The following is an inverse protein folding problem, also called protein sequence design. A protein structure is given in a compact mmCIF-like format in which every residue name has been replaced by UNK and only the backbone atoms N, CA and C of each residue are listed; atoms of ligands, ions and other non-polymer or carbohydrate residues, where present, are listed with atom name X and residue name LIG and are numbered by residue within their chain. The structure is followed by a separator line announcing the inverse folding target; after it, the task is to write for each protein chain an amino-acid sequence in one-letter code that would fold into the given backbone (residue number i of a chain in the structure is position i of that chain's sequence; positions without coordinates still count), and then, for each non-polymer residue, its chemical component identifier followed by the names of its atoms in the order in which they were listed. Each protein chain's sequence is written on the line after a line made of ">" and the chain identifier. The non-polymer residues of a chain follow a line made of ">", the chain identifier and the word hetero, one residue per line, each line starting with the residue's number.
data_IF_644918318517
#
_entry.id   IF_644918318517
#
_cell.length_a   1.000
_cell.length_b   1.000
_cell.length_c   1.000
_cell.angle_alpha   90.00
_cell.angle_beta   90.00
_cell.angle_gamma   90.00
#
_symmetry.space_group_name_H-M   'P 1'
#
loop_
_entity.id
_entity.type
_entity.pdbx_description
1 polymer ?
#
# COMPACT_ATOMS: atom_id res chain seq x y z
N UNK A 1 24.34 -15.56 31.58
CA UNK A 1 25.49 -14.57 30.56
C UNK A 1 25.30 -13.03 30.13
N UNK A 2 25.69 -12.00 30.62
CA UNK A 2 24.87 -11.09 30.29
C UNK A 2 24.97 -10.73 28.53
N UNK A 3 23.54 -10.21 28.28
CA UNK A 3 23.93 -9.59 27.02
C UNK A 3 23.28 -8.00 27.28
N UNK A 4 24.31 -7.76 26.82
CA UNK A 4 24.45 -6.00 27.13
C UNK A 4 22.96 -5.41 26.65
N UNK A 5 21.92 -4.54 27.29
CA UNK A 5 21.03 -4.10 26.97
C UNK A 5 21.29 -2.96 25.71
N UNK A 6 21.55 -2.90 24.51
CA UNK A 6 21.65 -2.32 23.25
C UNK A 6 20.25 -1.54 23.46
N UNK A 7 20.72 -0.16 22.96
CA UNK A 7 19.30 0.66 23.14
C UNK A 7 18.52 0.17 21.88
N UNK A 8 17.42 -0.13 22.29
CA UNK A 8 16.63 -0.30 20.54
C UNK A 8 16.31 0.62 20.04
N UNK A 9 16.87 1.57 19.40
CA UNK A 9 16.38 2.43 18.74
C UNK A 9 15.01 2.23 17.37
N UNK A 10 13.83 2.61 17.70
CA UNK A 10 13.34 2.13 16.45
C UNK A 10 12.29 3.94 16.13
N UNK A 11 12.04 3.43 15.08
CA UNK A 11 11.57 4.57 13.88
C UNK A 11 10.57 4.53 13.37
N UNK A 12 8.94 5.23 14.04
CA UNK A 12 7.75 4.39 13.07
C UNK A 12 7.25 5.90 12.28
N UNK A 13 6.94 5.90 10.93
CA UNK A 13 6.86 6.50 9.90
C UNK A 13 5.30 6.92 9.88
N UNK A 14 4.98 7.86 10.14
CA UNK A 14 3.55 8.18 9.76
C UNK A 14 3.24 9.22 9.13
N UNK A 15 1.68 9.51 7.90
CA UNK A 15 1.55 10.29 7.11
C UNK A 15 1.26 11.47 7.27
N UNK A 16 0.49 11.83 8.53
CA UNK A 16 0.36 13.11 9.25
C UNK A 16 0.85 13.50 10.63
N UNK A 17 1.11 14.42 10.46
CA UNK A 17 1.24 15.01 12.35
C UNK A 17 -0.12 14.49 13.05
N UNK A 18 -0.60 14.82 13.09
CA UNK A 18 -1.83 14.11 13.42
C UNK A 18 -2.27 12.71 14.00
N UNK A 19 -1.61 12.38 13.07
CA UNK A 19 -1.18 10.56 13.43
C UNK A 19 -0.05 10.31 13.89
N UNK A 20 1.10 10.68 13.46
CA UNK A 20 2.03 10.89 14.36
C UNK A 20 1.93 11.23 15.87
N UNK A 21 1.44 11.87 16.24
CA UNK A 21 1.14 12.13 17.58
C UNK A 21 0.09 11.35 18.59
N UNK A 22 -1.19 10.92 17.35
CA UNK A 22 -1.89 9.79 18.36
C UNK A 22 -1.30 8.64 18.22
N UNK A 23 -0.47 8.01 17.67
CA UNK A 23 0.30 6.61 16.96
C UNK A 23 1.34 6.91 18.60
N UNK A 24 2.60 7.95 18.81
CA UNK A 24 3.03 8.14 19.97
C UNK A 24 2.44 8.34 21.32
N UNK A 25 1.05 8.88 21.82
CA UNK A 25 0.41 8.87 22.86
C UNK A 25 -0.13 7.07 23.04
N UNK A 26 -0.54 6.74 21.47
CA UNK A 26 -0.73 5.05 22.47
C UNK A 26 0.55 4.66 22.69
N UNK A 27 1.71 4.46 22.46
CA UNK A 27 2.85 3.94 22.61
C UNK A 27 2.91 4.39 24.11
N UNK A 28 2.92 5.55 24.29
CA UNK A 28 3.49 6.36 25.75
C UNK A 28 2.30 5.48 26.62
N UNK A 29 1.30 5.92 26.34
CA UNK A 29 0.13 4.95 26.99
C UNK A 29 0.29 3.53 27.61
N UNK A 30 0.95 2.93 27.16
CA UNK A 30 1.61 1.36 26.74
C UNK A 30 3.22 1.26 27.42
N UNK A 31 3.79 2.36 27.79
CA UNK A 31 4.48 2.49 28.88
C UNK A 31 6.20 2.13 27.94
N UNK A 32 5.92 2.55 26.60
CA UNK A 32 7.31 2.37 26.00
C UNK A 32 7.42 4.44 25.58
N UNK A 33 8.52 4.43 26.06
CA UNK A 33 9.99 5.52 25.99
C UNK A 33 9.22 6.24 24.44
N UNK A 34 8.35 6.84 23.92
CA UNK A 34 8.41 7.36 22.71
C UNK A 34 8.26 8.65 22.61
N UNK A 35 8.58 9.18 21.53
CA UNK A 35 8.38 11.04 21.56
C UNK A 35 7.95 11.28 20.02
N UNK A 36 7.40 12.20 19.18
CA UNK A 36 6.74 12.50 18.05
C UNK A 36 7.72 13.62 17.57
N UNK A 37 8.25 13.19 16.15
CA UNK A 37 8.64 14.37 15.59
C UNK A 37 7.72 14.88 14.14
N UNK A 38 7.57 16.28 14.15
CA UNK A 38 7.34 16.44 12.97
C UNK A 38 7.99 18.57 12.67
N UNK A 39 7.52 18.88 11.14
CA UNK A 39 8.24 20.15 11.07
C UNK A 39 7.68 21.35 11.83
N UNK A 40 6.27 21.42 12.88
CA UNK A 40 5.64 22.13 13.76
C UNK A 40 6.29 22.24 15.31
N UNK A 41 7.63 20.91 15.86
CA UNK A 41 8.34 20.71 16.85
C UNK A 41 9.46 22.16 16.78
N UNK A 42 9.54 22.91 17.92
CA UNK A 42 10.16 23.82 17.97
C UNK A 42 12.01 23.36 17.59
N UNK A 43 12.91 24.60 17.48
CA UNK A 43 14.48 23.69 16.91
C UNK A 43 15.08 23.45 18.43
N UNK A 44 14.66 23.92 19.97
CA UNK A 44 15.28 23.56 20.85
C UNK A 44 14.58 22.12 21.48
N UNK A 45 13.46 21.93 21.23
CA UNK A 45 12.42 21.01 21.61
C UNK A 45 13.62 19.85 20.90
N UNK A 46 13.79 20.01 19.48
CA UNK A 46 14.28 19.11 18.24
C UNK A 46 15.50 18.52 19.02
N UNK A 47 16.83 19.23 19.46
CA UNK A 47 17.66 18.65 19.89
C UNK A 47 17.89 18.13 21.07
N UNK A 48 16.84 19.01 22.06
CA UNK A 48 16.46 17.81 23.31
C UNK A 48 16.08 16.33 23.19
N UNK A 49 15.33 16.40 22.13
CA UNK A 49 14.59 15.00 21.59
C UNK A 49 15.76 14.01 20.94
N UNK A 50 16.53 14.59 20.21
CA UNK A 50 17.48 13.89 19.45
C UNK A 50 19.01 13.70 20.49
N UNK A 51 19.31 14.92 21.79
CA UNK A 51 20.18 14.22 22.87
C UNK A 51 19.71 13.08 23.08
N UNK A 52 17.73 13.11 23.45
CA UNK A 52 17.16 12.10 24.90
C UNK A 52 17.09 10.70 23.78
N UNK A 53 17.20 10.47 22.59
CA UNK A 53 17.00 9.54 21.89
C UNK A 53 18.55 8.62 21.11
N UNK A 54 19.46 9.59 21.23
CA UNK A 54 20.89 9.39 21.24
C UNK A 54 21.34 8.42 22.15
N UNK A 55 20.96 9.25 23.74
CA UNK A 55 21.51 8.29 25.02
C UNK A 55 20.48 7.35 25.36
N UNK A 56 19.62 6.71 24.55
CA UNK A 56 18.59 5.94 24.69
C UNK A 56 17.38 6.47 26.00
N UNK A 57 17.32 7.40 26.25
CA UNK A 57 15.91 8.15 26.95
C UNK A 57 14.74 8.20 26.19
N UNK A 58 14.82 8.37 25.21
CA UNK A 58 13.67 7.72 23.75
C UNK A 58 13.98 6.46 23.48
N UNK A 59 13.34 5.73 23.35
CA UNK A 59 13.11 4.18 22.38
C UNK A 59 12.64 4.71 20.64
N UNK A 60 11.59 4.89 20.70
CA UNK A 60 10.95 5.36 19.98
C UNK A 60 10.69 6.86 18.98
N UNK A 61 10.91 7.02 17.94
CA UNK A 61 10.63 8.36 17.14
C UNK A 61 9.59 7.82 16.37
N UNK A 62 8.57 8.45 16.68
CA UNK A 62 7.34 8.81 15.80
C UNK A 62 6.82 9.71 14.92
N UNK A 63 7.68 9.74 13.75
CA UNK A 63 7.79 10.59 12.70
C UNK A 63 7.18 10.98 11.35
N UNK A 64 7.07 12.05 10.64
CA UNK A 64 6.28 12.33 9.58
C UNK A 64 7.62 12.49 8.56
N UNK A 65 7.86 12.15 7.57
CA UNK A 65 8.58 12.17 6.20
C UNK A 65 9.50 13.38 6.32
N UNK A 66 9.20 14.30 7.09
CA UNK A 66 10.55 15.47 7.80
C UNK A 66 11.75 14.94 8.41
N UNK A 67 11.47 13.85 8.75
CA UNK A 67 12.43 13.16 9.90
C UNK A 67 13.49 12.46 8.69
N UNK A 68 14.30 13.65 8.48
CA UNK A 68 15.26 13.28 7.28
C UNK A 68 16.44 14.03 7.30
N UNK A 69 16.26 15.36 7.63
CA UNK A 69 17.48 15.76 7.42
C UNK A 69 18.90 16.16 8.40
N UNK A 70 19.53 15.33 8.89
CA UNK A 70 20.38 15.63 10.33
C UNK A 70 20.73 14.60 11.26
N UNK A 71 19.76 13.67 11.54
CA UNK A 71 19.85 12.53 12.36
C UNK A 71 20.65 11.31 11.75
N UNK A 72 21.55 10.90 12.32
CA UNK A 72 22.32 10.07 12.24
C UNK A 72 22.40 9.47 13.33
N UNK A 73 21.45 8.18 13.85
CA UNK A 73 22.18 6.98 14.80
C UNK A 73 22.38 5.78 13.92
N UNK A 74 23.48 5.07 14.24
CA UNK A 74 23.97 4.21 13.72
C UNK A 74 23.10 2.44 14.57
N UNK A 75 22.64 3.08 15.59
CA UNK A 75 22.04 1.73 16.16
C UNK A 75 20.34 1.29 15.99
N UNK A 76 19.80 2.35 15.00
CA UNK A 76 18.32 2.37 14.95
C UNK A 76 18.15 0.28 14.15
N UNK A 77 17.81 -0.66 14.82
CA UNK A 77 17.19 -1.85 15.05
C UNK A 77 16.11 -1.85 14.18
N UNK A 78 14.65 -0.97 14.21
CA UNK A 78 13.72 -1.08 13.39
C UNK A 78 12.85 -0.18 12.88
N UNK A 79 12.38 -0.37 11.58
CA UNK A 79 11.74 0.39 11.02
C UNK A 79 10.14 0.67 10.97
N UNK A 80 9.61 0.99 11.30
CA UNK A 80 7.90 0.91 11.24
C UNK A 80 7.46 1.87 10.46
N UNK A 81 6.61 1.48 9.18
CA UNK A 81 5.91 1.99 8.44
C UNK A 81 4.26 2.11 8.72
N UNK A 82 3.76 3.37 9.78
CA UNK A 82 2.37 2.80 9.89
C UNK A 82 1.25 3.03 9.03
N UNK A 83 2.01 4.22 8.17
CA UNK A 83 0.61 4.08 6.57
C UNK A 83 2.32 4.14 5.15
N UNK A 84 1.85 3.50 4.53
CA UNK A 84 2.21 3.68 3.29
C UNK A 84 3.43 4.59 2.82
N UNK A 85 4.10 4.46 2.70
CA UNK A 85 5.16 5.89 1.96
C UNK A 85 4.56 6.13 0.97
N UNK A 86 4.53 7.20 0.18
CA UNK A 86 4.38 7.97 -1.19
C UNK A 86 5.10 7.48 -2.73
N UNK A 87 6.27 6.99 -2.16
CA UNK A 87 7.43 6.22 -3.17
C UNK A 87 7.61 5.11 -2.95
N UNK A 88 8.47 4.22 -3.95
CA UNK A 88 9.83 3.76 -3.52
C UNK A 88 11.10 3.98 -2.94
N UNK A 89 11.23 5.20 -3.66
CA UNK A 89 12.04 5.81 -3.39
C UNK A 89 11.95 6.51 -1.39
N UNK A 90 11.19 7.12 -1.25
CA UNK A 90 11.02 7.29 0.27
C UNK A 90 10.67 6.13 0.76
N UNK A 91 10.47 5.10 0.67
CA UNK A 91 10.46 4.00 1.57
C UNK A 91 11.83 3.40 1.75
N UNK A 92 12.37 3.44 0.35
CA UNK A 92 14.12 3.25 0.38
C UNK A 92 15.22 3.77 1.35
N UNK A 93 14.94 5.26 0.88
CA UNK A 93 15.58 5.98 1.61
C UNK A 93 15.32 6.23 3.76
N UNK A 94 14.14 5.82 3.84
CA UNK A 94 13.75 5.54 5.26
C UNK A 94 14.35 4.29 6.26
N UNK A 95 13.78 2.91 4.78
CA UNK A 95 14.53 1.90 5.55
C UNK A 95 16.08 1.62 5.46
N UNK A 96 16.75 2.72 4.81
CA UNK A 96 18.23 2.78 4.74
C UNK A 96 18.43 3.65 6.05
N UNK A 97 17.61 3.99 6.58
CA UNK A 97 18.58 4.43 8.14
C UNK A 97 18.37 3.53 9.16
N UNK A 98 17.93 2.11 9.17
CA UNK A 98 18.27 1.34 10.22
C UNK A 98 19.32 0.24 10.03
N UNK A 99 20.26 -0.22 10.61
CA UNK A 99 21.39 -0.99 10.77
C UNK A 99 22.47 -0.88 9.88
N UNK A 100 23.01 0.83 10.06
CA UNK A 100 23.97 1.13 9.66
C UNK A 100 25.32 0.93 10.49
N UNK A 101 25.35 0.35 11.15
CA UNK A 101 26.43 0.05 12.08
C UNK A 101 26.51 -1.49 11.49
N UNK A 102 26.03 -2.06 10.39
CA UNK A 102 26.20 -3.04 10.05
C UNK A 102 25.30 -4.22 10.75
N UNK A 103 24.71 -4.35 11.58
CA UNK A 103 24.19 -5.29 12.44
C UNK A 103 22.52 -5.63 12.16
N UNK A 104 21.51 -6.44 12.47
CA UNK A 104 20.77 -6.90 12.44
C UNK A 104 19.61 -6.03 11.97
N UNK A 105 18.93 -5.48 11.09
CA UNK A 105 17.72 -4.54 11.61
C UNK A 105 16.53 -5.32 10.92
N UNK A 106 15.12 -4.89 11.39
CA UNK A 106 14.17 -4.91 10.33
C UNK A 106 13.24 -3.63 10.30
N UNK A 107 12.70 -3.86 8.95
CA UNK A 107 11.98 -2.87 8.37
C UNK A 107 10.14 -3.84 8.10
N UNK A 108 9.62 -2.71 8.96
CA UNK A 108 8.25 -3.26 8.73
C UNK A 108 7.10 -2.51 7.92
N UNK A 109 6.05 -2.96 7.01
CA UNK A 109 5.57 -1.96 6.83
C UNK A 109 3.74 -2.49 6.76
N UNK A 110 3.17 -1.64 7.94
CA UNK A 110 1.63 -1.74 8.05
C UNK A 110 0.82 -1.68 7.05
N UNK A 111 0.17 -2.33 6.37
CA UNK A 111 -0.34 -2.33 5.32
C UNK A 111 -1.72 -2.40 5.33
N UNK A 112 -2.50 -1.15 4.78
CA UNK A 112 -4.17 -1.27 4.47
C UNK A 112 -4.12 -0.85 3.26
N UNK A 113 -5.16 -1.43 2.08
CA UNK A 113 -5.57 -0.94 1.05
C UNK A 113 -6.23 0.64 1.01
N UNK A 114 -6.51 0.58 2.04
CA UNK A 114 -7.52 2.11 2.34
C UNK A 114 -6.10 3.01 2.53
N UNK A 115 -5.18 3.01 2.88
CA UNK A 115 -4.11 3.90 2.74
C UNK A 115 -3.91 4.36 1.51
N UNK A 116 -3.71 3.80 0.55
CA UNK A 116 -3.83 4.54 -0.79
C UNK A 116 -4.36 5.89 -1.37
N UNK A 117 -6.09 5.47 -0.67
CA UNK A 117 -7.15 6.67 -0.90
C UNK A 117 -6.29 7.83 -0.19
N UNK A 118 -5.83 7.71 1.38
CA UNK A 118 -5.53 8.63 2.18
C UNK A 118 -3.90 9.41 1.65
N UNK A 119 -3.12 8.53 0.98
CA UNK A 119 -1.75 9.09 0.63
C UNK A 119 -2.33 9.86 -0.43
N UNK A 120 -3.24 9.18 -1.60
CA UNK A 120 -3.43 9.67 -2.92
C UNK A 120 -4.05 11.20 -2.80
N UNK A 121 -4.74 11.51 -2.04
CA UNK A 121 -5.00 13.03 -1.26
C UNK A 121 -4.50 13.80 -0.96
N UNK A 122 -3.48 13.22 -0.39
CA UNK A 122 -2.54 13.90 0.17
C UNK A 122 -1.46 14.94 -0.84
N UNK A 123 -0.95 14.17 -2.10
CA UNK A 123 -0.49 13.75 -3.62
C UNK A 123 -1.36 14.88 -3.90
N UNK A 124 -2.44 14.89 -4.48
CA UNK A 124 -3.50 15.79 -5.19
C UNK A 124 -3.43 17.03 -4.49
N UNK A 125 -3.17 17.26 -3.16
CA UNK A 125 -3.41 18.58 -2.17
C UNK A 125 -1.96 19.07 -2.51
N UNK A 126 -0.90 18.57 -2.60
CA UNK A 126 0.62 18.93 -2.58
C UNK A 126 1.22 19.15 -3.88
N UNK A 127 0.69 18.40 -4.56
CA UNK A 127 1.34 17.97 -5.94
C UNK A 127 1.36 18.81 -7.01
N UNK A 128 2.18 19.72 -7.74
CA UNK A 128 1.51 20.47 -8.70
C UNK A 128 1.00 19.74 -10.22
N UNK A 129 -0.29 20.62 -10.84
CA UNK A 129 -0.68 19.75 -11.89
C UNK A 129 0.54 18.94 -12.74
N UNK A 130 1.71 19.63 -13.15
CA UNK A 130 2.44 18.79 -14.29
C UNK A 130 3.26 17.73 -13.55
N UNK A 131 3.71 17.12 -12.09
CA UNK A 131 3.95 16.11 -11.62
C UNK A 131 2.99 15.15 -11.23
N UNK A 132 1.46 15.59 -10.92
CA UNK A 132 0.57 14.57 -10.48
C UNK A 132 0.61 13.31 -10.85
N UNK A 133 0.72 13.29 -12.16
CA UNK A 133 0.51 11.52 -12.61
C UNK A 133 1.93 11.24 -12.38
N UNK A 134 2.99 11.08 -12.62
CA UNK A 134 4.68 10.71 -12.16
C UNK A 134 4.13 10.32 -10.38
N UNK A 135 3.33 11.26 -9.84
CA UNK A 135 3.78 10.99 -8.22
C UNK A 135 2.26 10.03 -7.80
N UNK A 136 1.37 9.89 -8.41
CA UNK A 136 0.32 8.81 -8.18
C UNK A 136 0.87 7.64 -8.85
N UNK A 137 1.65 7.25 -9.52
CA UNK A 137 2.72 6.53 -10.58
C UNK A 137 3.28 6.08 -9.39
N UNK A 138 3.94 6.24 -8.87
CA UNK A 138 5.36 6.45 -7.77
C UNK A 138 4.20 5.68 -6.62
N UNK A 139 3.46 6.59 -5.80
CA UNK A 139 1.88 5.55 -5.36
C UNK A 139 1.88 4.32 -5.53
N UNK A 140 1.32 4.26 -7.20
CA UNK A 140 1.41 2.62 -7.06
C UNK A 140 2.08 1.80 -7.22
N UNK A 141 3.68 2.18 -7.79
CA UNK A 141 4.20 1.42 -6.99
C UNK A 141 5.13 0.96 -6.14
N UNK A 142 4.54 1.27 -4.65
CA UNK A 142 4.49 1.09 -3.23
C UNK A 142 3.26 -0.18 -2.93
N UNK A 143 2.08 -0.04 -3.73
CA UNK A 143 1.01 0.19 -3.53
C UNK A 143 0.93 -1.72 -4.19
N UNK A 144 1.41 -1.67 -5.60
CA UNK A 144 1.82 -2.97 -5.90
C UNK A 144 2.53 -3.63 -5.42
N UNK A 145 4.09 -3.21 -4.79
CA UNK A 145 4.85 -3.95 -3.76
C UNK A 145 3.95 -4.72 -2.71
N UNK A 146 3.35 -4.00 -2.14
CA UNK A 146 2.58 -4.17 -0.64
C UNK A 146 1.87 -5.43 -1.55
N UNK A 147 0.98 -5.28 -2.65
CA UNK A 147 0.19 -6.47 -2.77
C UNK A 147 0.83 -7.88 -3.63
N UNK A 148 1.73 -8.00 -3.51
CA UNK A 148 2.65 -8.49 -4.61
C UNK A 148 3.25 -9.59 -3.18
N UNK A 149 2.46 -11.19 -3.37
CA UNK A 149 2.92 -11.91 -2.01
C UNK A 149 3.56 -12.48 -2.59
N UNK A 150 5.07 -12.70 -3.82
CA UNK A 150 5.53 -14.15 -4.66
C UNK A 150 7.10 -13.39 -5.10
N UNK A 151 7.00 -12.03 -5.07
CA UNK A 151 8.61 -11.12 -5.69
C UNK A 151 8.81 -10.82 -4.67
N UNK A 152 9.99 -11.35 -4.37
CA UNK A 152 11.47 -11.03 -3.20
C UNK A 152 11.14 -9.28 -3.72
N UNK A 153 10.61 -8.71 -1.86
CA UNK A 153 10.25 -7.31 -2.02
C UNK A 153 12.02 -6.95 -1.97
N UNK A 154 13.09 -7.16 -1.51
CA UNK A 154 14.31 -6.43 -1.99
C UNK A 154 14.96 -6.25 -3.14
N UNK A 155 14.99 -7.32 -4.01
CA UNK A 155 14.51 -7.34 -5.19
C UNK A 155 13.83 -6.06 -6.35
N UNK A 156 12.91 -6.29 -5.78
CA UNK A 156 12.02 -5.01 -5.94
C UNK A 156 12.74 -3.85 -5.92
N UNK A 157 13.11 -3.47 -4.46
CA UNK A 157 13.80 -2.03 -4.39
C UNK A 157 14.96 -1.87 -5.53
N UNK A 158 15.89 -3.05 -5.60
CA UNK A 158 16.88 -3.04 -5.91
C UNK A 158 17.00 -2.02 -7.64
N UNK A 159 15.75 -2.98 -8.22
CA UNK A 159 15.16 -3.12 -9.26
C UNK A 159 15.17 -1.41 -9.79
N UNK A 160 14.00 -0.96 -8.59
CA UNK A 160 13.27 0.49 -8.72
C UNK A 160 14.91 1.41 -8.30
N UNK A 161 15.91 0.86 -7.99
CA UNK A 161 17.06 2.13 -7.67
C UNK A 161 17.84 1.47 -8.98
N UNK A 162 17.03 1.34 -10.02
CA UNK A 162 18.37 0.92 -11.06
C UNK A 162 19.61 -0.34 -10.45
N UNK A 163 19.46 -0.86 -9.64
CA UNK A 163 20.22 -2.07 -9.54
C UNK A 163 20.08 -3.49 -9.70
N UNK A 164 20.71 -4.13 -10.36
CA UNK A 164 20.32 -6.07 -10.71
C UNK A 164 20.42 -6.37 -9.20
N UNK A 165 19.41 -6.95 -8.57
CA UNK A 165 19.44 -7.69 -7.19
C UNK A 165 20.66 -9.14 -7.48
N UNK A 166 21.56 -9.06 -6.35
CA UNK A 166 22.59 -10.11 -6.58
C UNK A 166 21.93 -11.49 -6.49
N UNK A 167 22.65 -12.73 -7.33
CA UNK A 167 22.83 -13.95 -7.52
C UNK A 167 23.12 -14.41 -6.59
N UNK A 168 23.46 -15.68 -5.76
CA UNK A 168 21.76 -16.75 -5.85
C UNK A 168 20.88 -15.60 -4.67
N UNK A 169 19.67 -15.73 -4.85
CA UNK A 169 18.95 -15.16 -3.57
C UNK A 169 19.47 -15.37 -2.57
N UNK A 170 19.05 -14.13 -1.99
CA UNK A 170 18.91 -14.49 -0.17
C UNK A 170 18.70 -15.71 0.46
N UNK A 171 19.01 -15.99 1.11
CA UNK A 171 18.39 -17.44 2.24
C UNK A 171 17.40 -16.89 3.06
N UNK A 172 16.17 -17.81 2.68
CA UNK A 172 15.00 -17.76 3.27
C UNK A 172 15.02 -17.21 4.66
N UNK A 173 14.00 -16.64 5.27
CA UNK A 173 14.45 -15.81 6.90
C UNK A 173 15.41 -14.67 7.42
N UNK A 174 16.39 -14.22 5.67
CA UNK A 174 17.18 -13.16 5.97
C UNK A 174 16.73 -11.98 5.06
N UNK A 175 15.86 -12.34 4.37
CA UNK A 175 15.75 -11.15 3.17
C UNK A 175 14.24 -10.79 3.19
N UNK A 176 13.05 -11.11 3.25
CA UNK A 176 12.19 -10.62 3.17
C UNK A 176 10.42 -11.60 3.86
N UNK A 177 9.41 -11.61 4.50
CA UNK A 177 8.16 -11.95 4.39
C UNK A 177 8.44 -12.77 2.98
N UNK A 178 8.35 -12.30 2.08
CA UNK A 178 8.00 -13.26 0.52
C UNK A 178 9.01 -14.60 0.46
N UNK A 179 10.16 -13.95 0.60
CA UNK A 179 11.34 -15.00 0.57
C UNK A 179 11.30 -16.38 1.89
N UNK A 180 10.49 -15.86 2.93
CA UNK A 180 10.07 -16.66 4.16
C UNK A 180 8.82 -17.55 4.06
N UNK A 181 7.93 -17.05 3.01
CA UNK A 181 6.59 -17.68 3.01
C UNK A 181 6.70 -18.59 1.88
N UNK A 182 6.21 -19.90 1.77
CA UNK A 182 5.41 -20.93 1.04
C UNK A 182 4.44 -20.52 -0.20
N UNK A 183 4.99 -20.84 -1.23
CA UNK A 183 4.39 -20.39 -2.53
C UNK A 183 2.77 -20.37 -2.78
N UNK A 184 1.97 -19.83 -2.83
CA UNK A 184 0.74 -19.45 -2.99
C UNK A 184 0.39 -20.20 -3.96
N UNK A 185 -0.96 -20.94 -3.04
CA UNK A 185 -1.60 -22.14 -3.94
C UNK A 185 -2.86 -21.26 -5.44
N UNK A 186 -2.46 -21.95 -6.26
CA UNK A 186 -2.80 -21.29 -7.72
C UNK A 186 -4.26 -21.70 -8.07
N UNK A 187 -5.64 -21.22 -8.28
CA UNK A 187 -6.97 -21.90 -8.46
C UNK A 187 -7.04 -21.60 -9.62
N UNK A 188 -7.86 -22.29 -10.17
CA UNK A 188 -8.77 -21.94 -11.31
C UNK A 188 -9.89 -21.11 -11.04
N UNK A 189 -10.71 -20.81 -10.08
CA UNK A 189 -11.68 -20.12 -9.66
C UNK A 189 -11.01 -18.37 -9.77
N UNK A 190 -9.85 -18.37 -9.89
CA UNK A 190 -9.21 -16.77 -9.79
C UNK A 190 -9.72 -16.30 -11.43
N UNK A 191 -9.45 -17.54 -11.65
CA UNK A 191 -9.88 -17.11 -13.26
C UNK A 191 -11.17 -17.01 -14.00
N UNK A 192 -12.17 -17.57 -13.05
CA UNK A 192 -13.94 -16.88 -13.59
C UNK A 192 -14.23 -15.96 -12.45
N UNK A 193 -13.59 -15.49 -11.53
CA UNK A 193 -13.74 -14.24 -11.45
C UNK A 193 -13.32 -12.76 -11.63
N UNK A 194 -12.08 -13.47 -12.20
CA UNK A 194 -11.26 -12.06 -12.95
C UNK A 194 -12.20 -11.77 -14.12
N UNK A 195 -13.08 -12.69 -14.43
CA UNK A 195 -13.42 -12.45 -15.79
C UNK A 195 -14.67 -11.61 -15.71
N UNK A 196 -15.51 -12.01 -14.34
CA UNK A 196 -16.60 -11.57 -13.67
C UNK A 196 -16.72 -9.85 -13.66
N UNK A 197 -15.10 -9.80 -12.84
CA UNK A 197 -15.21 -8.35 -12.67
C UNK A 197 -14.44 -7.37 -13.63
N UNK A 198 -14.17 -7.92 -14.58
CA UNK A 198 -13.65 -6.88 -15.99
C UNK A 198 -15.30 -6.77 -16.51
N UNK A 199 -16.09 -7.95 -17.11
CA UNK A 199 -17.64 -7.96 -17.53
C UNK A 199 -18.06 -6.68 -17.27
N UNK A 200 -18.48 -7.08 -15.72
CA UNK A 200 -18.91 -5.61 -14.54
C UNK A 200 -18.41 -4.31 -15.03
N UNK A 201 -16.88 -4.33 -14.56
CA UNK A 201 -16.19 -3.30 -14.86
C UNK A 201 -16.52 -2.54 -16.04
N UNK A 202 -16.35 -2.99 -17.35
CA UNK A 202 -16.75 -2.97 -18.48
C UNK A 202 -18.52 -2.58 -18.93
N UNK A 203 -19.26 -3.49 -18.48
CA UNK A 203 -20.51 -2.96 -18.01
C UNK A 203 -21.02 -2.01 -17.60
N UNK A 204 -20.80 -1.29 -16.22
CA UNK A 204 -20.76 -0.73 -15.54
C UNK A 204 -19.89 0.37 -15.50
N UNK A 205 -18.98 0.66 -16.35
CA UNK A 205 -17.82 1.45 -16.50
C UNK A 205 -17.80 2.42 -15.50
N UNK A 206 -17.34 3.08 -14.13
CA UNK A 206 -16.86 3.82 -13.29
C UNK A 206 -18.25 4.45 -12.40
N UNK A 207 -19.85 2.89 -12.40
CA UNK A 207 -20.43 3.35 -11.79
C UNK A 207 -20.32 2.67 -10.38
N UNK A 208 -19.36 1.49 -10.32
CA UNK A 208 -18.83 0.85 -8.93
C UNK A 208 -17.46 1.19 -7.75
N UNK A 209 -17.68 1.23 -6.76
CA UNK A 209 -16.21 1.30 -6.22
C UNK A 209 -15.88 -0.59 -5.97
N UNK A 210 -14.60 -0.34 -5.83
CA UNK A 210 -13.78 -1.87 -5.97
C UNK A 210 -14.67 -2.47 -4.32
N UNK A 211 -14.78 -1.85 -3.41
CA UNK A 211 -16.04 -3.09 -2.30
C UNK A 211 -16.75 -3.10 -2.75
N UNK A 212 -17.83 -2.50 -3.52
CA UNK A 212 -18.98 -3.20 -4.36
C UNK A 212 -18.81 -3.43 -5.10
N UNK A 213 -18.06 -4.05 -6.32
CA UNK A 213 -17.66 -4.78 -6.94
C UNK A 213 -17.29 -6.52 -6.18
N UNK A 214 -16.86 -5.80 -5.18
CA UNK A 214 -16.84 -7.22 -3.89
C UNK A 214 -17.90 -8.00 -3.92
N UNK A 215 -18.58 -6.84 -3.78
CA UNK A 215 -19.55 -7.49 -2.36
C UNK A 215 -20.54 -8.08 -3.70
N UNK A 216 -20.72 -7.08 -4.88
CA UNK A 216 -21.55 -8.19 -5.83
C UNK A 216 -21.10 -9.44 -6.55
N UNK A 217 -19.82 -9.48 -6.42
CA UNK A 217 -19.13 -11.12 -6.63
C UNK A 217 -19.26 -12.17 -6.00
N UNK A 218 -19.00 -11.51 -4.60
CA UNK A 218 -19.19 -12.16 -3.44
C UNK A 218 -20.64 -12.51 -3.36
N UNK A 219 -21.65 -12.43 -3.89
CA UNK A 219 -23.29 -12.33 -3.65
C UNK A 219 -23.64 -11.67 -2.31
N UNK A 220 -23.02 -10.76 -1.81
CA UNK A 220 -23.54 -9.83 -0.92
C UNK A 220 -25.12 -9.60 -1.12
N UNK A 221 -25.85 -9.10 -0.22
CA UNK A 221 -27.49 -9.20 -0.14
C UNK A 221 -27.37 -7.61 0.82
N UNK A 222 -26.35 -6.79 0.99
CA UNK A 222 -26.33 -5.19 1.93
C UNK A 222 -27.17 -5.04 1.05
N UNK A 223 -28.00 -3.58 1.32
CA UNK A 223 -29.09 -3.14 1.26
C UNK A 223 -28.62 -2.34 -0.26
N UNK A 224 -27.47 -1.70 -0.21
CA UNK A 224 -26.85 -0.40 -1.56
C UNK A 224 -26.78 -1.82 -2.78
N UNK A 225 -26.61 -3.16 -2.30
CA UNK A 225 -26.42 -4.05 -3.57
C UNK A 225 -27.79 -4.15 -4.21
N UNK A 226 -28.82 -4.86 -3.44
CA UNK A 226 -30.19 -4.93 -3.43
C UNK A 226 -30.78 -3.70 -4.33
N UNK A 227 -30.80 -2.51 -3.34
CA UNK A 227 -31.35 -1.38 -4.16
C UNK A 227 -30.77 -1.04 -5.40
N UNK A 228 -29.88 -1.04 -5.76
CA UNK A 228 -28.98 -0.21 -7.01
C UNK A 228 -29.28 -1.66 -8.11
N UNK A 229 -29.87 -2.66 -7.90
CA UNK A 229 -30.35 -4.04 -8.93
C UNK A 229 -29.29 -4.71 -9.21
N UNK A 230 -27.90 -4.62 -7.96
CA UNK A 230 -26.63 -5.83 -8.55
C UNK A 230 -27.29 -7.43 -8.85
N UNK A 231 -28.16 -7.33 -7.20
CA UNK A 231 -28.34 -8.53 -7.42
C UNK A 231 -28.94 -9.71 -8.52
N UNK A 232 -29.32 -8.58 -9.47
CA UNK A 232 -30.12 -9.44 -11.07
C UNK A 232 -28.82 -9.68 -12.37
N UNK A 233 -27.87 -8.94 -11.81
CA UNK A 233 -26.96 -9.28 -12.52
C UNK A 233 -26.33 -10.78 -12.22
N UNK A 234 -26.23 -11.44 -13.56
CA UNK A 234 -25.33 -13.01 -13.82
C UNK A 234 -24.00 -13.10 -12.91
N UNK A 235 -23.21 -12.21 -12.69
CA UNK A 235 -22.47 -11.93 -12.01
C UNK A 235 -22.40 -12.03 -10.97
N UNK A 236 -23.45 -12.18 -10.17
CA UNK A 236 -23.54 -11.97 -8.56
C UNK A 236 -23.51 -13.48 -8.02
N UNK A 237 -22.66 -13.07 -6.86
CA UNK A 237 -22.56 -14.37 -6.28
C UNK A 237 -21.23 -15.60 -6.72
N UNK A 238 -20.98 -15.19 -8.12
CA UNK A 238 -19.78 -15.97 -9.04
C UNK A 238 -18.50 -16.02 -8.19
N UNK A 239 -18.37 -15.69 -7.43
CA UNK A 239 -16.97 -15.57 -6.75
C UNK A 239 -17.02 -16.44 -5.11
N UNK A 240 -18.53 -16.56 -4.70
CA UNK A 240 -18.70 -16.79 -3.73
C UNK A 240 -17.58 -17.90 -2.81
N UNK A 241 -17.36 -19.57 -3.57
CA UNK A 241 -16.09 -20.07 -3.54
C UNK A 241 -14.87 -19.98 -3.23
N UNK A 242 -14.56 -18.32 -3.54
CA UNK A 242 -13.35 -18.27 -3.17
C UNK A 242 -12.74 -17.56 -1.68
N UNK A 243 -13.79 -17.10 -1.12
CA UNK A 243 -13.82 -16.66 0.28
C UNK A 243 -13.30 -15.17 0.23
N UNK A 244 -13.90 -13.96 1.05
CA UNK A 244 -13.71 -12.58 0.85
C UNK A 244 -12.05 -12.11 0.42
N UNK A 245 -11.38 -12.46 1.53
CA UNK A 245 -9.72 -12.21 1.36
C UNK A 245 -9.30 -12.55 0.59
N UNK A 246 -9.46 -13.89 -0.55
CA UNK A 246 -8.91 -13.77 -1.52
C UNK A 246 -9.65 -13.34 -3.02
N UNK A 247 -10.71 -12.98 -2.75
CA UNK A 247 -11.40 -12.25 -4.01
C UNK A 247 -11.12 -10.67 -3.53
N UNK A 248 -11.10 -10.23 -2.37
CA UNK A 248 -10.35 -8.81 -2.12
C UNK A 248 -8.95 -8.68 -2.78
N UNK A 249 -8.09 -9.57 -2.43
CA UNK A 249 -7.04 -9.77 -2.94
C UNK A 249 -6.21 -9.57 -4.64
N UNK A 250 -7.41 -11.01 -4.98
CA UNK A 250 -7.50 -10.77 -6.32
C UNK A 250 -7.58 -9.55 -7.31
N UNK A 251 -9.12 -8.37 -6.59
CA UNK A 251 -9.53 -7.54 -7.30
C UNK A 251 -8.47 -6.50 -7.36
N UNK A 252 -7.57 -5.84 -6.13
CA UNK A 252 -6.47 -5.39 -6.23
C UNK A 252 -5.83 -5.38 -6.81
N UNK A 253 -4.94 -6.79 -7.04
CA UNK A 253 -4.24 -7.53 -7.68
C UNK A 253 -4.41 -7.01 -9.48
N UNK A 254 -5.92 -6.99 -9.77
CA UNK A 254 -6.27 -6.50 -11.16
C UNK A 254 -6.11 -4.89 -11.37
N UNK A 255 -6.47 -4.29 -10.49
CA UNK A 255 -6.28 -2.95 -10.44
C UNK A 255 -4.72 -2.75 -10.47
N UNK A 256 -3.66 -3.15 -9.60
CA UNK A 256 -2.25 -3.35 -9.65
C UNK A 256 -1.93 -3.89 -11.16
N UNK A 257 -2.21 -4.35 -11.78
CA UNK A 257 -2.36 -4.82 -13.08
C UNK A 257 -2.47 -4.38 -14.30
N UNK A 258 -3.02 -3.40 -13.52
CA UNK A 258 -3.93 -2.13 -14.83
C UNK A 258 -5.22 -3.17 -15.71
N UNK A 259 -5.57 -4.32 -15.08
CA UNK A 259 -6.74 -4.83 -16.04
C UNK A 259 -8.36 -4.59 -15.50
N UNK A 260 -8.02 -3.80 -14.65
CA UNK A 260 -9.01 -2.94 -13.75
C UNK A 260 -8.31 -1.71 -13.71
N UNK A 261 -9.58 -0.65 -13.89
CA UNK A 261 -9.11 0.69 -13.75
C UNK A 261 -9.22 1.30 -11.98
N UNK A 262 -8.90 2.30 -11.72
CA UNK A 262 -9.14 3.08 -10.63
C UNK A 262 -9.47 4.31 -10.14
N UNK A 263 -10.09 4.76 -10.36
CA UNK A 263 -10.46 6.33 -11.30
C UNK A 263 -10.72 6.97 -9.43
N UNK A 264 -10.18 8.08 -8.86
CA UNK A 264 -10.63 8.82 -7.99
C UNK A 264 -11.25 10.07 -8.35
N UNK A 265 -12.38 9.92 -7.66
CA UNK A 265 -13.60 11.32 -7.98
C UNK A 265 -13.38 11.92 -6.97
N UNK A 266 -13.63 13.20 -6.71
CA UNK A 266 -13.67 14.57 -5.85
C UNK A 266 -15.25 14.27 -5.13
N UNK A 267 -15.48 14.06 -4.26
CA UNK A 267 -16.74 13.94 -3.19
C UNK A 267 -17.64 15.35 -3.19
N UNK A 268 -18.64 15.92 -3.33
CA UNK A 268 -19.20 17.23 -2.86
C UNK A 268 -19.20 17.32 -1.50
N UNK A 269 -18.68 16.61 -0.48
CA UNK A 269 -18.88 16.99 1.06
C UNK A 269 -17.38 16.25 1.42
N UNK A 270 -16.50 16.86 0.27
CA UNK A 270 -15.23 16.69 0.54
C UNK A 270 -14.38 15.50 0.27
N UNK A 271 -13.36 15.00 0.37
CA UNK A 271 -12.70 13.25 -0.16
C UNK A 271 -12.81 13.16 -1.23
N UNK A 272 -12.79 11.83 -1.61
CA UNK A 272 -12.38 10.41 -3.09
C UNK A 272 -13.20 10.00 -2.77
N UNK A 273 -13.74 9.51 -3.95
CA UNK A 273 -14.15 8.11 -4.08
C UNK A 273 -13.56 7.52 -4.94
N UNK A 274 -13.17 6.30 -5.20
CA UNK A 274 -12.65 5.63 -6.21
C UNK A 274 -13.52 5.01 -6.63
N UNK A 275 -13.37 4.92 -8.01
CA UNK A 275 -14.48 4.06 -8.98
C UNK A 275 -13.90 2.88 -9.74
N UNK A 276 -14.42 1.92 -10.37
CA UNK A 276 -13.56 0.95 -10.49
C UNK A 276 -14.40 1.18 -12.66
N UNK A 277 -13.08 0.91 -13.55
CA UNK A 277 -13.67 0.70 -14.80
C UNK A 277 -12.26 -0.20 -15.38
N UNK A 278 -13.13 -0.42 -17.12
CA UNK A 278 -11.48 -1.28 -17.68
C UNK A 278 -10.17 -0.83 -17.50
N UNK A 279 -9.41 -1.20 -17.12
CA UNK A 279 -7.90 -0.90 -17.18
C UNK A 279 -7.39 -1.05 -18.77
N UNK A 280 -6.15 -0.02 -19.00
CA UNK A 280 -5.49 -0.45 -20.05
C UNK A 280 -4.80 -1.58 -20.87
N UNK A 281 -4.48 -2.63 -19.72
CA UNK A 281 -3.89 -3.97 -19.84
C UNK A 281 -5.52 -4.92 -20.03
N UNK A 282 -6.65 -4.60 -20.06
CA UNK A 282 -7.88 -5.26 -20.07
C UNK A 282 -7.69 -6.59 -21.01
N UNK A 283 -7.17 -5.85 -22.31
CA UNK A 283 -6.98 -6.58 -23.34
C UNK A 283 -6.47 -8.00 -23.81
N UNK A 284 -4.64 -7.55 -22.61
CA UNK A 284 -3.84 -8.67 -22.66
C UNK A 284 -4.15 -9.17 -21.67
N UNK A 285 -5.01 -9.89 -20.89
CA UNK A 285 -5.79 -10.55 -19.79
C UNK A 285 -5.92 -11.83 -20.55
N UNK A 286 -5.69 -12.98 -20.08
CA UNK A 286 -5.32 -13.96 -20.31
C UNK A 286 -7.30 -14.66 -20.59
N UNK A 287 -7.90 -14.01 -19.48
CA UNK A 287 -9.03 -14.20 -19.29
C UNK A 287 -10.06 -12.89 -20.21
N UNK A 288 -9.38 -12.16 -20.91
CA UNK A 288 -10.69 -11.17 -21.77
C UNK A 288 -11.12 -11.61 -22.41
N UNK A 289 -12.99 -11.38 -22.10
CA UNK A 289 -13.53 -11.20 -23.34
C UNK A 289 -13.12 -11.66 -24.74
N UNK A 290 -13.42 -12.35 -25.93
CA UNK A 290 -13.04 -11.99 -26.92
C UNK A 290 -13.67 -10.69 -27.35
N UNK A 291 -13.03 -9.48 -28.07
CA UNK A 291 -13.49 -8.58 -28.38
C UNK A 291 -14.97 -8.43 -29.34
N UNK A 292 -16.09 -7.80 -28.80
CA UNK A 292 -17.12 -7.30 -28.95
C UNK A 292 -17.30 -7.18 -31.16
N UNK A 293 -17.83 -7.87 -31.71
CA UNK A 293 -17.71 -6.84 -33.30
C UNK A 293 -18.28 -5.72 -32.56
N UNK A 294 -17.70 -4.77 -33.01
CA UNK A 294 -18.24 -3.22 -33.32
C UNK A 294 -19.78 -3.14 -34.07
N UNK A 295 -20.44 -2.92 -33.48
CA UNK A 295 -21.74 -2.41 -34.25
C UNK A 295 -21.58 -1.51 -35.80
N UNK A 296 -21.90 -2.12 -36.76
CA UNK A 296 -21.72 -1.09 -37.79
C UNK A 296 -22.11 -0.15 -37.71
N UNK A 297 -21.75 1.59 -37.69
CA UNK A 297 -22.27 2.50 -37.29
C UNK A 297 -23.87 2.26 -38.26
N UNK A 298 -25.07 3.04 -37.00
CA UNK A 298 -26.43 2.95 -37.35
C UNK A 298 -25.93 4.29 -38.68
N UNK A 299 -26.67 3.82 -39.60
CA UNK A 299 -26.70 4.73 -40.98
C UNK A 299 -27.88 5.66 -41.02
N UNK A 300 -27.58 7.42 -41.26
CA UNK A 300 -27.90 8.50 -40.94
C UNK A 300 -29.31 8.34 -40.45
#
# INVERSE_FOLDING_TARGET
>A
GGGGGGCRCAIVYCHSRAEAERVCDGLVERRVAAAFYHAQVEGEVKEALHRDWLQGRVEVIVATCAFGMGVHHGGVRQIFHYTIPSSLTALAQEWGRAGRDGEDAECVLLYSYSDKQRVESMIRRGAPPATLEERLGELMEVVAMCEDDVGCRRARLLRHLGQEPPAPPPPPGRCCDNCAADAPPRSAELGVAARAALCVAGRLNGALTLPRLEALLYGSRAKEVVTSGLVHLAEHGVAKGLGRPQLSRLLRALVVRQVLSEVSTPCPHGGYSSRVGVGRRAAEAPFAPPPQPQQPPQPP
#
